data_IF_746934048456
#
_entry.id   IF_746934048456
#
_cell.length_a   1.000
_cell.length_b   1.000
_cell.length_c   1.000
_cell.angle_alpha   90.00
_cell.angle_beta   90.00
_cell.angle_gamma   90.00
#
_symmetry.space_group_name_H-M   'P 1'
#
loop_
_entity.id
_entity.type
_entity.pdbx_description
1 polymer ?
#
# COMPACT_ATOMS: atom_id res chain seq x y z
N UNK A 1 11.80 -10.41 -22.41
CA UNK A 1 12.54 -8.86 -22.59
C UNK A 1 11.59 -7.91 -22.38
N UNK A 2 11.31 -7.25 -23.40
CA UNK A 2 11.07 -6.01 -23.59
C UNK A 2 9.62 -5.70 -22.77
N UNK A 3 9.00 -6.50 -22.31
CA UNK A 3 7.45 -6.47 -21.32
C UNK A 3 7.53 -7.55 -20.26
N UNK A 4 8.62 -7.52 -19.70
CA UNK A 4 9.00 -8.72 -19.18
C UNK A 4 8.39 -8.33 -17.71
N UNK A 5 7.96 -8.99 -16.88
CA UNK A 5 7.92 -8.10 -15.44
C UNK A 5 9.33 -8.35 -14.47
N UNK A 6 10.51 -9.22 -15.27
CA UNK A 6 11.68 -9.69 -14.46
C UNK A 6 12.66 -8.44 -15.01
N UNK A 7 12.69 -7.91 -15.71
CA UNK A 7 13.67 -6.81 -16.42
C UNK A 7 13.03 -5.46 -16.00
N UNK A 8 11.91 -5.05 -15.54
CA UNK A 8 11.79 -3.93 -14.97
C UNK A 8 12.46 -3.02 -14.33
N UNK A 9 12.92 -3.66 -12.80
CA UNK A 9 14.04 -2.72 -12.30
C UNK A 9 14.92 -3.21 -12.43
N UNK A 10 15.79 -3.86 -13.38
CA UNK A 10 17.08 -4.06 -13.46
C UNK A 10 17.12 -3.42 -15.34
N UNK A 11 16.18 -3.10 -15.70
CA UNK A 11 16.11 -1.82 -16.90
C UNK A 11 16.69 -0.42 -16.00
N UNK A 12 15.85 -0.13 -15.23
CA UNK A 12 16.14 1.42 -14.41
C UNK A 12 16.99 1.41 -13.44
N UNK A 13 18.02 0.44 -12.94
CA UNK A 13 19.26 0.45 -11.96
C UNK A 13 20.33 0.59 -13.32
N UNK A 14 19.87 -0.45 -14.92
CA UNK A 14 20.74 0.07 -16.38
C UNK A 14 21.25 1.42 -17.01
N UNK A 15 19.75 1.65 -16.57
CA UNK A 15 19.50 2.94 -17.12
C UNK A 15 20.22 4.57 -16.44
N UNK A 16 20.32 4.47 -15.25
CA UNK A 16 20.58 5.17 -14.07
C UNK A 16 21.90 4.58 -13.44
N UNK A 17 22.51 3.69 -13.50
CA UNK A 17 24.19 3.38 -13.10
C UNK A 17 24.06 2.81 -11.61
N UNK A 18 22.23 2.32 -11.19
CA UNK A 18 22.71 2.11 -9.89
C UNK A 18 23.04 0.44 -9.60
N UNK A 19 23.99 0.75 -8.30
CA UNK A 19 24.64 -0.96 -8.44
C UNK A 19 23.97 -0.85 -6.75
N UNK A 20 23.10 -0.59 -6.42
CA UNK A 20 22.36 -1.37 -4.73
C UNK A 20 21.68 -2.56 -5.55
N UNK A 21 20.88 -3.48 -4.70
CA UNK A 21 19.82 -3.96 -4.53
C UNK A 21 18.79 -4.15 -5.61
N UNK A 22 18.52 -4.50 -6.44
CA UNK A 22 18.19 -4.21 -7.58
C UNK A 22 16.76 -5.49 -7.56
N UNK A 23 15.30 -5.55 -7.30
CA UNK A 23 14.50 -6.61 -7.47
C UNK A 23 13.02 -5.98 -8.13
N UNK A 24 12.39 -7.05 -8.68
CA UNK A 24 10.82 -7.01 -8.88
C UNK A 24 10.55 -7.70 -8.23
N UNK A 25 9.17 -7.21 -7.33
CA UNK A 25 7.96 -8.26 -6.39
C UNK A 25 6.96 -7.89 -7.13
N UNK A 26 6.02 -8.97 -6.53
CA UNK A 26 4.26 -9.12 -7.29
C UNK A 26 3.49 -9.66 -5.95
N UNK A 27 3.05 -9.14 -5.45
CA UNK A 27 1.76 -9.40 -4.44
C UNK A 27 0.57 -8.55 -4.53
N UNK A 28 0.07 -9.13 -6.39
CA UNK A 28 -1.15 -8.47 -6.31
C UNK A 28 -1.37 -6.76 -5.99
N UNK A 29 -2.41 -6.22 -5.40
CA UNK A 29 -2.52 -4.57 -5.41
C UNK A 29 -1.40 -3.87 -4.72
N UNK A 30 -1.55 -4.85 -3.48
CA UNK A 30 0.00 -4.53 -2.05
C UNK A 30 1.70 -3.90 -2.90
N UNK A 31 1.81 -4.60 -4.25
CA UNK A 31 3.07 -4.81 -4.78
C UNK A 31 3.84 -3.91 -4.32
N UNK A 32 3.36 -2.05 -4.81
CA UNK A 32 3.76 -1.30 -4.50
C UNK A 32 4.28 -0.92 -3.21
N UNK A 33 3.39 -1.22 -2.08
CA UNK A 33 3.55 -0.90 -0.56
C UNK A 33 4.39 -1.80 -0.12
N UNK A 34 4.45 -3.47 -0.40
CA UNK A 34 5.39 -4.32 -0.21
C UNK A 34 7.10 -3.80 -0.58
N UNK A 35 7.16 -3.19 -2.24
CA UNK A 35 8.33 -2.67 -2.62
C UNK A 35 8.87 -1.12 -1.65
N UNK A 36 8.05 -0.72 -1.26
CA UNK A 36 8.03 0.79 -0.08
C UNK A 36 8.71 0.10 1.44
N UNK A 37 7.96 -1.12 1.70
CA UNK A 37 8.38 -1.43 2.79
C UNK A 37 9.79 -2.16 2.49
N UNK A 38 10.59 -2.86 1.61
CA UNK A 38 11.28 -3.86 1.98
C UNK A 38 12.25 -2.87 1.44
N UNK A 39 11.84 -1.73 0.34
CA UNK A 39 13.46 -0.47 0.31
C UNK A 39 13.63 0.37 1.79
N UNK A 40 12.46 0.22 2.62
CA UNK A 40 12.61 1.25 3.78
C UNK A 40 13.20 -0.02 5.20
N UNK A 41 13.66 -1.15 4.59
CA UNK A 41 14.36 -2.37 5.43
C UNK A 41 15.56 -2.47 4.61
N UNK A 42 16.26 -2.19 3.23
CA UNK A 42 17.29 -2.56 2.85
C UNK A 42 18.19 -0.94 3.05
N UNK A 43 17.76 0.37 3.33
CA UNK A 43 17.89 1.32 3.85
C UNK A 43 18.45 1.39 5.44
N UNK A 44 17.48 0.64 6.24
CA UNK A 44 17.87 0.26 7.65
C UNK A 44 18.91 -0.60 7.93
N UNK A 45 19.19 -1.85 7.11
CA UNK A 45 19.76 -2.95 7.04
C UNK A 45 21.32 -2.37 6.44
N UNK A 46 21.79 -1.24 5.86
CA UNK A 46 22.57 -0.38 4.99
C UNK A 46 23.47 -0.71 3.96
N UNK A 47 21.91 -2.02 3.09
CA UNK A 47 22.27 -2.51 1.90
C UNK A 47 22.26 -1.05 0.83
N UNK A 48 21.59 -0.13 1.04
CA UNK A 48 21.53 0.95 0.12
C UNK A 48 21.81 2.13 0.61
N UNK A 49 22.02 2.98 0.24
CA UNK A 49 22.03 4.67 0.82
C UNK A 49 20.68 5.40 0.55
N UNK A 50 20.41 4.95 -0.71
CA UNK A 50 19.38 5.95 -1.24
C UNK A 50 18.22 4.55 -2.37
N UNK A 51 17.11 4.23 -2.01
CA UNK A 51 16.41 3.56 -2.56
C UNK A 51 14.88 3.89 -3.39
N UNK A 52 14.81 3.70 -4.86
CA UNK A 52 13.84 3.94 -5.49
C UNK A 52 12.64 2.52 -5.15
N UNK A 53 11.78 3.37 -5.00
CA UNK A 53 10.29 1.67 -4.63
C UNK A 53 9.28 2.59 -5.33
N UNK A 54 8.28 1.89 -5.31
CA UNK A 54 7.17 2.02 -6.55
C UNK A 54 6.28 0.85 -7.02
N UNK A 55 5.72 1.52 -7.99
CA UNK A 55 4.72 0.02 -9.02
C UNK A 55 4.24 0.92 -10.11
N UNK A 56 4.06 -0.58 -11.53
CA UNK A 56 3.67 0.25 -12.12
C UNK A 56 2.30 -0.50 -12.56
N UNK A 57 1.70 -0.10 -13.30
CA UNK A 57 -0.21 -1.01 -13.94
C UNK A 57 -0.21 -0.56 -15.47
N UNK A 58 0.26 -1.33 -16.46
CA UNK A 58 -0.38 -0.84 -17.88
C UNK A 58 -1.81 -1.93 -18.31
N UNK A 59 -2.47 -1.84 -18.30
CA UNK A 59 -3.49 -2.99 -18.73
C UNK A 59 -4.03 -2.68 -20.32
N UNK A 60 -3.20 -3.83 -21.20
CA UNK A 60 -3.41 -4.71 -22.56
C UNK A 60 -4.51 -5.37 -22.51
N UNK A 61 -5.13 -5.48 -23.82
CA UNK A 61 -4.92 -4.31 -25.18
C UNK A 61 -5.28 -2.96 -24.26
N UNK A 62 -5.21 -1.66 -24.94
CA UNK A 62 -5.90 -0.73 -24.60
C UNK A 62 -7.54 -0.73 -25.39
N UNK A 63 -8.41 -0.11 -25.07
CA UNK A 63 -9.36 0.06 -25.73
C UNK A 63 -10.22 -0.83 -25.75
N UNK A 64 -10.49 -1.98 -24.73
CA UNK A 64 -10.83 -2.88 -24.58
C UNK A 64 -12.26 -2.85 -23.72
N UNK A 65 -12.92 -1.63 -23.76
CA UNK A 65 -14.15 -1.31 -23.19
C UNK A 65 -14.22 -1.77 -21.75
N UNK A 66 -15.36 -1.58 -20.96
CA UNK A 66 -15.87 -1.79 -19.65
C UNK A 66 -16.57 -3.18 -19.71
N UNK A 67 -16.26 -4.26 -19.11
CA UNK A 67 -16.95 -5.06 -19.01
C UNK A 67 -17.50 -5.66 -17.93
N UNK A 68 -18.80 -5.41 -16.79
CA UNK A 68 -19.21 -6.05 -15.89
C UNK A 68 -19.66 -7.29 -15.96
N UNK A 69 -19.18 -8.17 -15.09
CA UNK A 69 -20.02 -9.70 -15.15
C UNK A 69 -20.59 -9.90 -12.94
N UNK A 70 -21.43 -10.43 -13.33
CA UNK A 70 -22.33 -10.80 -11.62
C UNK A 70 -21.01 -11.20 -11.12
N UNK A 71 -21.16 -10.97 -10.18
CA UNK A 71 -19.66 -11.28 -9.00
C UNK A 71 -18.42 -11.58 -9.26
N UNK A 72 -17.73 -10.29 -10.19
CA UNK A 72 -16.43 -9.61 -10.52
C UNK A 72 -16.38 -9.18 -9.54
N UNK A 73 -15.24 -8.77 -9.59
CA UNK A 73 -14.82 -7.30 -8.74
C UNK A 73 -14.66 -5.86 -8.97
N UNK A 74 -15.19 -5.69 -10.48
CA UNK A 74 -16.02 -4.75 -10.83
C UNK A 74 -16.99 -3.95 -10.63
N UNK A 75 -17.20 -2.47 -10.77
CA UNK A 75 -18.48 -1.91 -10.47
C UNK A 75 -19.52 -2.05 -11.64
N UNK A 76 -20.69 -2.16 -11.49
CA UNK A 76 -22.02 -2.11 -12.57
C UNK A 76 -21.87 -1.02 -13.14
N UNK A 77 -21.50 0.24 -12.32
CA UNK A 77 -21.68 1.90 -13.07
C UNK A 77 -20.05 2.25 -13.41
N UNK A 78 -19.05 1.49 -13.32
CA UNK A 78 -17.68 2.31 -13.74
C UNK A 78 -16.99 2.60 -12.06
N UNK A 79 -17.67 2.90 -11.01
CA UNK A 79 -17.51 3.63 -9.83
C UNK A 79 -16.80 3.12 -8.83
N UNK A 80 -16.17 3.06 -8.24
CA UNK A 80 -15.21 3.05 -6.81
C UNK A 80 -15.91 3.58 -5.72
N UNK A 81 -16.60 2.91 -5.20
CA UNK A 81 -17.66 4.00 -4.02
C UNK A 81 -17.12 3.57 -2.91
N UNK A 82 -16.18 4.11 -2.46
CA UNK A 82 -15.39 3.22 -1.12
C UNK A 82 -16.30 3.83 -0.05
N UNK A 83 -16.48 2.31 1.10
CA UNK A 83 -17.21 2.60 1.96
C UNK A 83 -18.90 3.02 2.04
N UNK A 84 -19.42 3.42 0.99
CA UNK A 84 -20.20 4.00 0.56
C UNK A 84 -21.25 3.04 0.46
N UNK A 85 -22.81 3.21 1.11
CA UNK A 85 -23.86 2.12 0.92
C UNK A 85 -24.08 1.68 -0.60
N UNK A 86 -23.89 2.20 -1.51
CA UNK A 86 -24.21 1.79 -2.99
C UNK A 86 -22.57 1.14 -3.26
N UNK A 87 -21.43 1.04 -2.77
CA UNK A 87 -20.73 0.16 -3.20
C UNK A 87 -20.84 -1.22 -3.73
N UNK A 88 -20.60 -1.43 -4.78
CA UNK A 88 -20.63 -2.76 -5.76
C UNK A 88 -19.73 -3.21 -6.46
N UNK A 89 -18.42 -2.70 -6.09
CA UNK A 89 -17.38 -3.07 -7.19
C UNK A 89 -16.17 -1.78 -6.90
N UNK A 90 -15.22 -2.25 -7.99
CA UNK A 90 -13.86 -1.34 -8.23
C UNK A 90 -14.04 -0.95 -9.82
N UNK A 91 -13.22 -0.23 -10.04
CA UNK A 91 -12.95 0.27 -11.62
C UNK A 91 -11.21 0.15 -11.30
N UNK A 92 -10.83 -0.71 -12.04
CA UNK A 92 -9.10 -1.04 -12.14
C UNK A 92 -8.43 -0.16 -13.45
N UNK A 93 -7.50 0.45 -13.08
CA UNK A 93 -7.01 1.49 -13.94
C UNK A 93 -5.44 1.34 -13.98
N UNK A 94 -4.83 2.58 -14.83
CA UNK A 94 -3.38 2.43 -15.27
C UNK A 94 -3.01 4.08 -14.70
N UNK A 95 -1.64 3.28 -13.98
CA UNK A 95 -1.03 4.19 -13.29
C UNK A 95 0.79 3.33 -13.34
N UNK A 96 1.49 4.65 -12.95
CA UNK A 96 2.96 4.77 -12.34
C UNK A 96 3.16 5.30 -11.92
N UNK A 97 4.19 4.95 -10.34
CA UNK A 97 4.40 5.41 -9.24
C UNK A 97 5.90 5.17 -8.62
N UNK A 98 6.78 6.30 -8.18
CA UNK A 98 7.71 5.91 -8.15
C UNK A 98 8.20 6.61 -6.80
N UNK A 99 8.75 6.61 -5.40
CA UNK A 99 9.20 7.36 -4.29
C UNK A 99 10.54 6.97 -4.17
N UNK A 100 11.51 8.40 -3.71
CA UNK A 100 12.96 8.05 -3.31
C UNK A 100 12.64 8.30 -2.09
N UNK A 101 13.34 7.17 -1.09
CA UNK A 101 13.35 6.89 -0.02
C UNK A 101 15.00 7.07 0.45
N UNK A 102 15.18 7.31 2.07
CA UNK A 102 17.16 7.51 2.39
C UNK A 102 16.26 7.77 4.06
N UNK A 103 17.37 7.13 4.64
CA UNK A 103 17.58 7.02 6.40
C UNK A 103 17.38 8.42 6.49
N UNK A 104 16.35 9.17 7.42
CA UNK A 104 16.12 10.66 8.24
C UNK A 104 17.17 11.51 8.15
N UNK A 105 18.37 10.89 9.07
CA UNK A 105 19.76 11.13 9.47
C UNK A 105 20.59 11.81 7.82
N UNK A 106 20.40 10.74 7.37
CA UNK A 106 21.46 11.07 6.23
C UNK A 106 20.90 12.25 5.22
N UNK A 107 19.21 12.37 5.08
CA UNK A 107 18.60 13.21 5.10
C UNK A 107 18.59 14.43 4.67
N UNK A 108 18.54 15.22 6.69
CA UNK A 108 19.16 15.97 7.13
C UNK A 108 20.92 16.18 6.89
N UNK A 109 21.49 15.43 7.05
CA UNK A 109 22.85 15.35 7.07
C UNK A 109 23.25 16.33 5.62
N UNK A 110 22.77 15.80 4.67
CA UNK A 110 22.90 16.09 3.25
C UNK A 110 21.90 17.25 3.06
N UNK A 111 20.71 17.82 3.30
CA UNK A 111 20.11 18.76 3.77
C UNK A 111 19.17 18.79 2.14
N UNK A 112 18.55 17.59 2.28
CA UNK A 112 17.85 16.79 0.92
C UNK A 112 16.81 17.41 1.25
N UNK A 113 15.39 17.50 0.78
CA UNK A 113 14.28 18.46 0.63
C UNK A 113 13.49 16.88 1.24
N UNK A 114 13.16 17.25 2.23
CA UNK A 114 12.07 15.99 3.30
C UNK A 114 10.74 16.02 2.84
N UNK A 115 9.84 15.41 2.88
CA UNK A 115 8.48 15.70 2.17
C UNK A 115 7.73 14.93 3.13
N UNK A 116 7.96 14.04 3.83
CA UNK A 116 7.12 13.28 4.88
C UNK A 116 8.15 11.95 5.58
N UNK A 117 7.93 11.07 6.50
CA UNK A 117 9.07 10.42 7.21
C UNK A 117 7.86 8.97 6.99
N UNK A 118 8.73 8.27 6.56
CA UNK A 118 8.07 6.46 6.86
C UNK A 118 8.81 6.22 8.27
N UNK A 119 7.58 6.17 9.51
CA UNK A 119 8.39 5.81 10.72
C UNK A 119 8.04 4.24 11.29
N UNK A 120 7.31 3.47 10.41
CA UNK A 120 7.05 2.11 10.09
C UNK A 120 6.34 1.81 9.23
N UNK A 121 6.58 -0.04 8.96
CA UNK A 121 6.07 -0.07 7.78
C UNK A 121 5.62 -1.75 8.39
N UNK A 122 4.63 -2.47 8.23
CA UNK A 122 4.79 -4.06 8.02
C UNK A 122 4.24 -5.01 7.30
N UNK A 123 4.30 -6.27 6.56
CA UNK A 123 4.05 -7.07 5.75
C UNK A 123 3.54 -8.55 6.52
N UNK A 124 2.57 -8.54 5.93
CA UNK A 124 1.91 -10.34 6.19
C UNK A 124 0.90 -10.80 5.61
N UNK A 125 0.75 -12.10 5.77
CA UNK A 125 -0.46 -12.58 5.03
C UNK A 125 -1.40 -13.24 5.52
N UNK A 126 -2.75 -13.32 4.95
CA UNK A 126 -3.94 -13.58 6.07
C UNK A 126 -4.26 -15.62 6.35
N UNK A 127 -3.43 -16.60 5.83
CA UNK A 127 -3.10 -17.58 5.11
C UNK A 127 -4.36 -18.22 4.97
N UNK A 128 -5.07 -19.68 5.40
CA UNK A 128 -5.94 -20.23 5.20
C UNK A 128 -7.11 -19.71 6.21
N UNK A 129 -7.20 -18.41 7.28
CA UNK A 129 -8.08 -18.59 7.90
C UNK A 129 -9.16 -17.22 7.31
N UNK A 130 -9.92 -17.72 6.01
CA UNK A 130 -10.18 -17.08 5.46
C UNK A 130 -11.26 -17.59 4.91
N UNK A 131 -12.80 -17.00 4.27
CA UNK A 131 -13.59 -17.39 3.52
C UNK A 131 -13.75 -18.22 1.89
N UNK A 132 -12.34 -18.10 1.43
CA UNK A 132 -12.05 -18.05 0.34
C UNK A 132 -10.61 -17.80 -0.28
N UNK A 133 -9.97 -18.23 -1.16
CA UNK A 133 -8.43 -17.95 -1.19
C UNK A 133 -8.43 -16.29 -1.40
N UNK A 134 -9.62 -15.69 -2.65
CA UNK A 134 -9.66 -14.02 -2.44
C UNK A 134 -10.60 -13.14 -1.61
N UNK A 135 -10.87 -13.92 -0.74
CA UNK A 135 -11.34 -12.97 0.43
C UNK A 135 -10.65 -12.32 1.48
N UNK A 136 -10.69 -10.99 1.71
CA UNK A 136 -9.84 -10.49 2.92
C UNK A 136 -10.32 -11.40 4.17
N UNK A 137 -9.22 -10.74 4.92
CA UNK A 137 -9.21 -11.46 6.40
C UNK A 137 -8.94 -9.84 7.78
N UNK A 138 -10.25 -9.98 8.36
CA UNK A 138 -10.46 -8.76 9.33
C UNK A 138 -9.09 -9.16 10.35
N UNK A 139 -8.65 -10.47 11.19
CA UNK A 139 -7.61 -10.82 11.35
C UNK A 139 -6.51 -10.46 10.90
N UNK A 140 -6.15 -10.92 9.58
CA UNK A 140 -4.91 -10.62 8.96
C UNK A 140 -4.22 -8.90 8.34
N UNK A 141 -5.72 -8.03 8.34
CA UNK A 141 -5.45 -6.29 8.87
C UNK A 141 -5.41 -6.24 9.70
N UNK A 142 -6.01 -6.00 10.57
CA UNK A 142 -5.64 -5.89 11.81
C UNK A 142 -4.18 -6.32 12.70
N UNK A 143 -3.74 -7.33 12.10
CA UNK A 143 -1.95 -8.27 12.73
C UNK A 143 -1.44 -7.12 12.09
N UNK A 144 -1.80 -6.81 10.68
CA UNK A 144 -0.55 -5.73 9.97
C UNK A 144 -0.33 -4.52 10.63
N UNK A 145 -1.59 -3.67 9.90
CA UNK A 145 -1.90 -2.34 11.16
C UNK A 145 -1.15 -2.32 12.37
N UNK A 146 -1.44 -3.02 13.40
CA UNK A 146 -0.59 -3.23 14.52
C UNK A 146 0.36 -3.60 14.69
N UNK A 147 0.72 -4.24 13.85
CA UNK A 147 2.46 -4.61 13.75
C UNK A 147 3.30 -3.07 13.41
N UNK A 148 2.66 -2.72 12.21
CA UNK A 148 3.52 -1.29 11.80
C UNK A 148 3.19 -0.42 12.29
N UNK A 149 2.30 -0.33 13.20
CA UNK A 149 2.19 0.86 14.65
C UNK A 149 3.18 0.55 15.76
N UNK A 150 3.60 -0.84 16.03
CA UNK A 150 4.34 -1.43 16.78
C UNK A 150 5.54 -1.38 16.84
N UNK A 151 5.99 -1.33 15.59
CA UNK A 151 7.45 -1.08 14.64
C UNK A 151 7.30 0.46 14.76
N UNK A 152 6.66 1.30 14.25
CA UNK A 152 7.04 2.74 14.07
C UNK A 152 7.34 2.97 15.48
N UNK A 153 6.91 2.89 16.87
CA UNK A 153 7.11 3.19 18.12
C UNK A 153 5.49 4.19 18.28
N UNK A 154 4.57 4.38 17.23
CA UNK A 154 3.23 5.07 17.54
C UNK A 154 2.01 4.95 18.51
N UNK A 155 1.48 5.63 19.01
CA UNK A 155 0.42 5.40 20.10
C UNK A 155 -0.60 5.25 18.88
N UNK A 156 -1.37 4.33 18.58
CA UNK A 156 -2.97 4.83 17.70
C UNK A 156 -4.11 5.66 18.09
N UNK A 157 -3.79 6.41 19.14
CA UNK A 157 -4.44 7.80 19.65
C UNK A 157 -4.07 8.95 18.79
N UNK A 158 -2.55 8.57 18.49
CA UNK A 158 -1.77 10.04 17.65
C UNK A 158 -2.10 9.98 15.63
N UNK A 159 -2.58 8.69 15.58
CA UNK A 159 -2.91 8.39 14.33
C UNK A 159 -3.93 9.46 13.70
N UNK A 160 -4.26 10.62 12.84
CA UNK A 160 -5.49 11.20 12.28
C UNK A 160 -6.14 10.84 11.49
N UNK A 161 -5.13 10.12 10.47
CA UNK A 161 -5.54 10.13 8.98
C UNK A 161 -5.06 8.45 8.64
N UNK A 162 -6.52 7.76 7.83
CA UNK A 162 -6.17 5.78 7.39
C UNK A 162 -6.40 6.54 5.81
N UNK A 163 -5.35 6.36 5.07
CA UNK A 163 -5.60 6.43 3.61
C UNK A 163 -5.56 4.58 3.21
N UNK A 164 -6.49 4.14 3.00
CA UNK A 164 -7.50 2.87 3.33
C UNK A 164 -6.94 2.23 1.82
N UNK A 165 -7.04 0.48 1.86
CA UNK A 165 -7.27 0.04 0.83
C UNK A 165 -8.77 -0.29 -0.12
N UNK A 166 -9.59 0.29 1.13
CA UNK A 166 -11.53 1.31 -0.21
C UNK A 166 -11.37 1.05 -1.04
N UNK A 167 -11.96 -0.15 -1.42
CA UNK A 167 -12.18 -0.61 -2.91
C UNK A 167 -13.32 -0.43 -3.74
N UNK A 168 -14.43 -0.06 -2.43
CA UNK A 168 -15.72 -0.22 -3.18
C UNK A 168 -16.57 -0.98 -3.41
N UNK A 169 -16.24 -2.79 -2.45
CA UNK A 169 -16.37 -3.63 -2.63
C UNK A 169 -17.65 -4.14 -1.46
N UNK A 170 -18.24 -4.06 -1.53
CA UNK A 170 -19.34 -5.32 -0.34
C UNK A 170 -18.87 -5.95 0.27
N UNK A 171 -17.64 -6.82 0.08
CA UNK A 171 -16.95 -7.66 1.12
C UNK A 171 -16.19 -6.97 2.14
N UNK A 172 -15.67 -6.36 1.07
CA UNK A 172 -13.87 -5.86 1.48
C UNK A 172 -14.15 -4.83 2.28
N UNK A 173 -14.91 -3.30 2.37
CA UNK A 173 -15.09 -2.43 2.80
C UNK A 173 -15.01 -2.45 4.32
N UNK A 174 -16.45 -3.72 4.31
CA UNK A 174 -16.63 -3.86 5.73
C UNK A 174 -15.71 -4.48 6.51
N UNK A 175 -15.08 -5.39 5.97
CA UNK A 175 -13.86 -6.11 6.84
C UNK A 175 -12.79 -5.61 7.12
N UNK A 176 -12.41 -4.36 5.77
CA UNK A 176 -11.06 -3.34 6.10
C UNK A 176 -11.72 -1.93 7.31
N UNK A 177 -12.73 -1.87 7.50
CA UNK A 177 -13.38 -1.11 8.86
C UNK A 177 -13.80 -1.94 9.77
N UNK A 178 -13.69 -3.26 10.28
CA UNK A 178 -14.02 -4.01 11.46
C UNK A 178 -12.36 -4.67 11.67
N UNK A 179 -11.32 -4.33 10.84
CA UNK A 179 -9.77 -4.45 11.28
C UNK A 179 -9.40 -3.37 11.98
N UNK A 180 -10.05 -2.01 10.98
CA UNK A 180 -9.21 -0.88 11.81
C UNK A 180 -9.51 -0.43 13.20
N UNK A 181 -11.14 -0.76 13.35
CA UNK A 181 -12.43 -0.30 14.67
C UNK A 181 -11.36 -1.78 16.00
N UNK A 182 -10.57 -2.49 15.44
CA UNK A 182 -10.30 -3.97 16.25
C UNK A 182 -8.92 -3.01 16.80
N UNK A 183 -7.70 -2.18 15.95
CA UNK A 183 -6.92 -1.64 15.95
C UNK A 183 -7.15 -0.40 17.04
N UNK A 184 -7.36 0.28 16.51
CA UNK A 184 -8.21 1.76 17.32
C UNK A 184 -9.43 1.47 18.23
N UNK A 185 -9.93 0.45 18.40
CA UNK A 185 -10.79 0.72 19.73
C UNK A 185 -10.59 1.07 20.81
N UNK A 186 -9.75 1.56 21.30
CA UNK A 186 -9.11 2.54 22.55
C UNK A 186 -9.11 3.78 22.20
N UNK A 187 -9.63 4.48 21.18
CA UNK A 187 -9.09 5.83 20.71
C UNK A 187 -10.61 6.06 20.83
N UNK A 188 -11.26 6.49 21.51
CA UNK A 188 -12.18 7.37 21.81
C UNK A 188 -12.73 8.77 21.49
N UNK A 189 -14.14 9.59 20.99
CA UNK A 189 -14.78 10.38 20.89
C UNK A 189 -14.06 11.47 22.22
N UNK A 190 -13.47 12.74 21.86
CA UNK A 190 -13.44 13.46 21.11
C UNK A 190 -12.81 13.17 19.99
N UNK A 191 -11.53 12.62 20.34
CA UNK A 191 -10.37 12.24 19.02
C UNK A 191 -11.75 11.50 18.07
N UNK A 192 -11.12 11.84 16.39
CA UNK A 192 -11.49 11.66 15.18
C UNK A 192 -10.56 11.24 14.69
N UNK A 193 -10.39 9.99 13.95
CA UNK A 193 -9.88 8.99 12.77
C UNK A 193 -10.39 9.19 11.39
N UNK A 194 -9.81 10.46 10.50
CA UNK A 194 -10.78 10.51 9.17
C UNK A 194 -9.81 9.21 8.79
N UNK A 195 -11.31 8.63 7.71
CA UNK A 195 -10.68 7.29 6.47
C UNK A 195 -11.34 7.86 5.04
N UNK A 196 -10.11 7.70 4.10
CA UNK A 196 -10.68 7.72 2.57
C UNK A 196 -9.79 6.62 1.87
N UNK A 197 -9.87 7.01 0.77
CA UNK A 197 -8.82 5.95 -0.47
C UNK A 197 -8.70 7.04 -1.74
N UNK A 198 -7.90 6.60 -2.09
CA UNK A 198 -7.15 7.27 -3.59
C UNK A 198 -8.20 6.53 -4.94
N UNK A 199 -8.68 5.35 -4.13
CA UNK A 199 -9.00 4.92 -5.57
C UNK A 199 -10.71 5.36 -6.28
N UNK A 200 -11.77 5.99 -5.40
CA UNK A 200 -12.55 7.02 -5.84
C UNK A 200 -12.15 7.90 -6.99
N UNK A 201 -11.07 8.85 -7.15
CA UNK A 201 -10.43 9.13 -8.17
C UNK A 201 -9.84 9.07 -8.48
N UNK A 202 -9.52 7.74 -8.86
CA UNK A 202 -8.17 7.60 -10.02
C UNK A 202 -8.45 6.21 -10.58
N UNK A 203 -9.29 5.30 -10.05
CA UNK A 203 -9.45 3.93 -10.02
C UNK A 203 -8.63 2.93 -9.33
N UNK A 204 -8.74 1.69 -8.94
CA UNK A 204 -7.71 0.97 -8.50
C UNK A 204 -6.36 0.26 -9.28
N UNK A 205 -5.24 0.93 -9.31
CA UNK A 205 -4.36 1.11 -10.16
C UNK A 205 -3.24 -0.36 -9.74
N UNK A 206 -3.99 -1.02 -9.66
CA UNK A 206 -3.23 -2.55 -9.53
C UNK A 206 -2.27 -2.42 -8.86
N UNK A 207 -1.09 -3.01 -9.01
CA UNK A 207 0.49 -3.23 -8.53
C UNK A 207 0.60 -1.40 -8.25
N UNK A 208 0.22 -0.66 -8.99
CA UNK A 208 0.70 0.87 -8.32
C UNK A 208 -0.24 1.31 -7.12
N UNK A 209 -1.13 0.95 -7.09
CA UNK A 209 -2.26 1.26 -6.05
C UNK A 209 -1.43 1.88 -4.77
N UNK A 210 -0.90 0.81 -4.50
CA UNK A 210 -0.24 1.47 -2.75
C UNK A 210 0.32 2.73 -2.91
N UNK A 211 1.67 2.77 -3.87
CA UNK A 211 2.48 3.99 -3.82
C UNK A 211 1.88 5.35 -4.63
N UNK A 212 0.30 4.90 -5.08
CA UNK A 212 -0.44 6.17 -5.23
C UNK A 212 -1.02 6.62 -3.99
N UNK A 213 -1.70 5.77 -3.42
CA UNK A 213 -2.14 6.15 -1.79
C UNK A 213 -0.98 6.76 -0.92
N UNK A 214 -0.06 5.98 -1.11
CA UNK A 214 1.47 6.68 -0.07
C UNK A 214 1.34 8.50 -0.90
N UNK A 215 1.48 8.66 -2.30
CA UNK A 215 1.69 9.72 -2.80
C UNK A 215 0.80 10.82 -2.24
N UNK A 216 -0.56 10.14 -2.16
CA UNK A 216 -1.90 10.97 -2.07
C UNK A 216 -1.41 11.71 -0.22
N UNK A 217 -1.37 10.43 0.96
CA UNK A 217 -0.94 11.16 2.03
C UNK A 217 0.13 11.74 2.04
N UNK A 218 1.00 11.94 1.33
CA UNK A 218 2.11 12.43 1.52
C UNK A 218 2.06 13.95 1.03
N UNK A 219 1.27 13.82 0.00
CA UNK A 219 0.65 15.50 -0.06
C UNK A 219 -0.26 15.79 0.70
N UNK A 220 -1.10 15.03 1.28
CA UNK A 220 -2.51 15.77 2.30
C UNK A 220 -1.72 16.35 3.22
N UNK A 221 -0.33 15.48 3.87
CA UNK A 221 0.43 15.67 5.19
C UNK A 221 1.19 17.36 4.81
N UNK A 222 1.76 17.42 3.43
CA UNK A 222 2.72 18.64 3.01
C UNK A 222 1.31 19.91 3.22
N UNK A 223 0.39 19.46 2.73
CA UNK A 223 -0.62 20.50 2.21
C UNK A 223 -1.14 21.00 3.73
N UNK A 224 -1.32 19.81 4.42
CA UNK A 224 -1.84 20.26 5.72
C UNK A 224 -3.37 20.25 5.74
N UNK A 225 -4.07 19.28 4.95
CA UNK A 225 -5.41 18.84 4.41
C UNK A 225 -5.67 17.88 3.98
N UNK A 226 -6.89 17.59 4.51
CA UNK A 226 -7.11 15.90 3.98
C UNK A 226 -8.50 16.11 2.55
N UNK A 227 -7.79 15.67 1.82
CA UNK A 227 -9.13 15.46 0.46
C UNK A 227 -10.16 14.76 0.44
N UNK A 228 -11.10 15.09 0.06
CA UNK A 228 -12.30 14.26 -0.42
C UNK A 228 -12.36 12.96 -0.72
N UNK A 229 -12.92 11.31 0.27
CA UNK A 229 -12.82 10.19 -0.46
C UNK A 229 -14.27 10.53 -1.34
N UNK A 230 -14.23 10.28 -2.70
CA UNK A 230 -15.31 11.02 -3.91
C UNK A 230 -16.28 9.62 -3.65
N UNK A 231 -17.79 9.60 -4.22
CA UNK A 231 -19.09 9.42 -4.31
C UNK A 231 -19.33 8.57 -3.00
N UNK A 232 -18.69 8.87 -1.73
CA UNK A 232 -19.22 8.94 -0.91
C UNK A 232 -20.69 10.03 0.02
N UNK A 233 -21.56 9.45 -0.45
CA UNK A 233 -23.11 9.85 0.51
C UNK A 233 -23.67 9.67 1.71
N UNK A 234 -23.05 8.19 2.05
CA UNK A 234 -24.09 7.54 3.30
C UNK A 234 -23.16 6.45 3.57
N UNK A 235 -22.58 5.72 5.10
CA UNK A 235 -21.97 4.71 5.13
C UNK A 235 -22.82 3.84 5.02
N UNK A 236 -22.23 2.85 4.60
CA UNK A 236 -22.51 1.31 4.33
C UNK A 236 -23.00 0.64 5.36
N UNK A 237 -24.30 0.03 5.24
CA UNK A 237 -24.83 -0.35 6.91
C UNK A 237 -24.39 -1.33 7.25
N UNK A 238 -23.46 -2.09 6.49
CA UNK A 238 -22.61 -3.45 7.06
C UNK A 238 -21.41 -2.71 7.76
N UNK A 239 -21.05 -1.31 8.12
CA UNK A 239 -20.15 -0.87 8.81
C UNK A 239 -20.81 -0.21 9.84
N UNK A 240 -20.24 -0.92 11.23
CA UNK A 240 -20.58 -0.38 12.47
C UNK A 240 -19.47 0.51 13.26
N UNK A 241 -19.59 1.66 13.24
CA UNK A 241 -18.98 2.87 13.77
C UNK A 241 -19.24 2.92 14.92
N UNK A 242 -20.06 2.66 15.65
CA UNK A 242 -20.89 2.81 17.29
C UNK A 242 -19.74 3.12 18.20
N UNK A 243 -20.26 3.96 19.03
CA UNK A 243 -18.63 3.99 19.96
C UNK A 243 -16.86 4.48 19.42
N UNK A 244 -16.79 4.32 17.77
CA UNK A 244 -15.88 4.32 17.26
C UNK A 244 -15.35 6.31 17.64
N UNK A 245 -13.98 6.21 16.83
CA UNK A 245 -13.34 7.44 16.29
C UNK A 245 -13.35 7.79 14.96
N UNK A 246 -12.99 6.48 14.14
CA UNK A 246 -13.69 6.22 12.56
C UNK A 246 -14.63 7.02 11.89
N UNK A 247 -14.42 7.60 11.22
CA UNK A 247 -14.90 8.43 10.11
C UNK A 247 -14.82 8.61 8.50
N UNK A 248 -15.70 8.53 7.64
CA UNK A 248 -15.27 8.43 6.32
C UNK A 248 -14.91 10.16 5.79
N UNK A 249 -13.78 10.84 5.02
CA UNK A 249 -13.23 12.21 5.27
C UNK A 249 -14.28 12.68 3.86
N UNK A 250 -15.33 12.64 3.81
CA UNK A 250 -16.57 13.17 2.72
C UNK A 250 -16.38 14.63 1.83
N UNK A 251 -15.63 15.56 2.65
CA UNK A 251 -15.49 17.40 2.30
C UNK A 251 -13.60 17.14 3.03
N UNK A 252 -13.41 17.93 1.91
CA UNK A 252 -11.81 18.91 1.78
C UNK A 252 -11.85 19.46 3.43
N UNK A 253 -10.97 18.67 4.31
CA UNK A 253 -10.91 19.59 5.47
C UNK A 253 -9.51 19.88 5.89
N UNK A 254 -8.89 20.35 6.28
CA UNK A 254 -8.05 20.99 7.03
C UNK A 254 -7.27 19.95 8.39
N UNK A 255 -6.43 19.71 8.03
CA UNK A 255 -5.14 18.50 8.59
C UNK A 255 -4.85 19.63 10.19
N UNK A 256 -5.32 19.83 11.22
CA UNK A 256 -4.92 20.53 12.40
C UNK A 256 -3.53 20.26 12.99
N UNK A 257 -2.85 21.11 13.35
CA UNK A 257 -1.68 20.48 14.40
C UNK A 257 -1.90 20.32 15.48
N UNK A 258 -1.47 19.23 16.13
CA UNK A 258 -1.45 18.54 17.51
C UNK A 258 -0.79 18.99 18.52
N UNK A 259 -0.37 18.46 19.52
CA UNK A 259 0.58 17.93 20.42
C UNK A 259 1.39 16.86 19.85
N UNK A 260 0.64 15.86 19.03
CA UNK A 260 1.62 15.18 18.38
C UNK A 260 1.74 15.23 16.84
N UNK A 261 2.62 15.72 15.88
CA UNK A 261 3.19 15.02 14.94
C UNK A 261 1.92 14.93 13.59
N UNK A 262 1.21 15.16 12.50
CA UNK A 262 0.46 14.83 11.71
C UNK A 262 0.79 13.62 11.48
N UNK A 263 0.27 12.69 11.54
CA UNK A 263 0.30 10.73 11.83
C UNK A 263 -0.95 10.59 10.51
N UNK A 264 -0.63 9.18 9.27
CA UNK A 264 -1.31 8.27 9.11
C UNK A 264 -1.11 7.21 8.79
N UNK A 265 -1.76 6.28 8.66
CA UNK A 265 -1.81 5.10 8.42
C UNK A 265 -1.57 4.88 6.82
N UNK A 266 -1.25 3.91 5.75
CA UNK A 266 -1.14 3.70 4.52
C UNK A 266 -1.60 2.50 4.58
N UNK A 267 -3.00 1.62 4.07
CA UNK A 267 -3.10 0.09 3.66
C UNK A 267 -3.50 -0.08 2.28
N UNK A 268 -2.60 -1.14 1.89
CA UNK A 268 -3.41 -2.23 0.69
C UNK A 268 -2.98 -3.37 1.21
N UNK A 269 -4.26 -4.09 0.67
CA UNK A 269 -4.53 -5.23 0.64
C UNK A 269 -4.42 -5.67 -0.68
N UNK A 270 -3.21 -7.04 -0.54
CA UNK A 270 -3.01 -8.20 -2.11
C UNK A 270 -4.72 -9.22 -2.05
N UNK A 271 -5.00 -9.77 -3.28
CA UNK A 271 -5.97 -10.72 -3.76
C UNK A 271 -4.78 -11.94 -3.46
N UNK A 272 -5.23 -13.01 -2.48
CA UNK A 272 -4.67 -14.31 -2.31
C UNK A 272 -4.00 -13.56 -0.55
N UNK A 273 -4.46 -12.69 -0.38
CA UNK A 273 -3.79 -11.96 1.57
C UNK A 273 -2.62 -11.52 2.08
N UNK A 274 -2.09 -11.17 1.27
CA UNK A 274 -0.44 -10.54 1.17
C UNK A 274 -0.56 -8.95 1.35
N UNK A 275 -0.92 -8.42 2.64
CA UNK A 275 -1.48 -6.97 3.31
C UNK A 275 -0.07 -6.45 3.58
N UNK A 276 -0.34 -5.09 3.31
CA UNK A 276 1.21 -4.29 4.00
C UNK A 276 0.24 -3.05 4.58
N UNK A 277 1.13 -2.37 5.02
CA UNK A 277 0.21 -0.98 6.10
C UNK A 277 1.73 -0.12 6.52
N UNK A 278 1.90 1.09 6.09
CA UNK A 278 3.23 1.69 6.24
C UNK A 278 2.31 2.91 7.31
N UNK A 279 3.06 3.58 8.56
CA UNK A 279 2.65 4.41 9.01
C UNK A 279 3.86 5.78 8.71
N UNK A 280 3.28 6.64 8.67
CA UNK A 280 3.86 8.06 7.74
C UNK A 280 3.49 9.22 8.55
N UNK A 281 4.06 10.05 8.70
CA UNK A 281 4.47 11.24 9.90
C UNK A 281 5.05 12.53 8.83
N UNK A 282 4.25 14.07 9.58
CA UNK A 282 5.02 14.59 9.02
C UNK A 282 6.33 15.19 8.58
N UNK A 283 6.93 15.85 7.76
CA UNK A 283 8.33 16.36 7.81
C UNK A 283 8.62 17.09 9.04
N UNK A 284 10.01 17.13 9.57
CA UNK A 284 10.43 17.56 11.01
C UNK A 284 10.18 19.09 10.75
N UNK A 285 9.87 20.23 11.83
CA UNK A 285 10.18 21.33 11.43
C UNK A 285 11.29 21.85 11.18
N UNK A 286 12.41 21.17 10.87
CA UNK A 286 14.06 21.71 10.35
C UNK A 286 14.20 21.40 9.09
N UNK A 287 13.31 20.53 8.81
CA UNK A 287 13.65 20.34 7.30
C UNK A 287 13.26 21.12 6.47
N UNK A 288 14.24 21.33 5.01
CA UNK A 288 13.59 21.90 4.15
C UNK A 288 12.44 20.79 3.19
N UNK A 289 11.42 21.77 3.18
CA UNK A 289 10.27 21.60 2.68
C UNK A 289 11.20 22.39 0.96
N UNK A 290 10.61 20.90 0.03
CA UNK A 290 10.61 21.31 -1.54
C UNK A 290 9.94 22.69 -1.66
N UNK A 291 10.74 23.52 -2.25
CA UNK A 291 9.94 24.66 -3.24
C UNK A 291 9.36 23.92 -4.08
N UNK A 292 8.24 24.82 -4.79
CA UNK A 292 7.53 24.46 -5.82
C UNK A 292 8.84 25.36 -6.93
N UNK A 293 9.51 24.42 -7.13
CA UNK A 293 10.09 24.56 -8.54
C UNK A 293 9.07 25.45 -9.36
N UNK A 294 9.70 26.86 -10.40
CA UNK A 294 8.76 27.06 -11.12
C UNK A 294 9.24 25.92 -12.50
N UNK A 295 7.26 25.63 -12.78
CA UNK A 295 8.13 25.27 -13.83
C UNK A 295 8.87 25.42 -15.31
N UNK A 296 9.95 24.93 -15.49
CA UNK A 296 10.26 25.23 -16.40
C UNK A 296 9.92 24.96 -17.73
N UNK A 297 9.24 25.44 -18.02
CA UNK A 297 8.24 24.97 -19.35
C UNK A 297 9.16 24.74 -20.58
N UNK A 298 9.18 23.06 -19.68
CA UNK A 298 10.68 22.27 -21.33
C UNK A 298 9.88 22.37 -22.41
N UNK A 299 10.47 23.61 -23.24
CA UNK A 299 10.40 23.14 -24.51
C UNK A 299 10.72 21.83 -24.89
N UNK A 300 9.69 21.15 -25.50
CA UNK A 300 9.70 20.08 -26.07
C UNK A 300 10.50 19.81 -27.25
N UNK A 301 11.86 19.78 -27.29
CA UNK A 301 12.35 19.92 -28.27
C UNK A 301 12.46 18.34 -28.58
N UNK A 302 11.50 17.81 -29.33
CA UNK A 302 11.73 16.41 -29.82
C UNK A 302 13.04 15.84 -30.27
N UNK A 303 13.68 14.86 -29.24
CA UNK A 303 15.04 14.22 -30.15
C UNK A 303 14.19 12.94 -30.51
N UNK A 304 15.19 12.59 -31.26
CA UNK A 304 14.58 12.28 -32.52
C UNK A 304 14.47 10.33 -31.60
N UNK A 305 13.18 10.02 -31.46
CA UNK A 305 12.85 8.88 -31.46
C UNK A 305 13.50 7.46 -31.72
N UNK A 306 14.80 7.54 -32.18
CA UNK A 306 15.73 6.19 -32.55
C UNK A 306 15.56 4.75 -32.22
N UNK A 307 14.23 4.46 -31.27
CA UNK A 307 14.37 3.33 -30.73
C UNK A 307 13.44 2.62 -31.72
N UNK A 308 14.38 2.33 -33.26
CA UNK A 308 13.98 1.55 -34.51
C UNK A 308 15.27 1.31 -35.48
N UNK A 309 15.60 0.53 -34.54
CA UNK A 309 16.49 -0.17 -35.17
C UNK A 309 17.16 -1.60 -34.19
N UNK A 310 16.83 -2.42 -34.71
CA UNK A 310 16.91 -4.25 -34.48
C UNK A 310 15.74 -4.74 -35.00
N UNK A 311 16.00 -5.63 -35.81
CA UNK A 311 15.04 -6.61 -35.88
C UNK A 311 14.05 -6.30 -37.38
N UNK A 312 14.35 -5.13 -38.54
CA UNK A 312 13.57 -5.54 -39.76
C UNK A 312 14.31 -6.79 -40.94
N UNK A 313 13.37 -7.79 -40.65
CA UNK A 313 13.41 -8.99 -41.71
C UNK A 313 13.25 -8.44 -43.02
N UNK A 314 13.87 -8.62 -43.65
CA UNK A 314 13.73 -7.89 -45.36
C UNK A 314 13.33 -9.31 -46.32
N UNK A 315 12.13 -9.17 -46.20
CA UNK A 315 11.94 -10.01 -47.34
C UNK A 315 12.06 -10.12 -48.71
N UNK A 316 13.29 -11.62 -49.04
CA UNK A 316 13.73 -11.65 -50.34
C UNK A 316 13.21 -11.53 -51.27
N UNK A 317 13.77 -10.44 -52.41
CA UNK A 317 13.90 -10.50 -53.63
C UNK A 317 14.94 -11.21 -54.33
N UNK A 318 14.26 -12.09 -55.35
CA UNK A 318 15.16 -12.36 -56.76
C UNK A 318 15.26 -13.73 -56.75
N UNK A 319 13.55 -13.68 -57.68
CA UNK A 319 13.41 -15.44 -58.14
C UNK A 319 15.17 -14.83 -59.91
N UNK A 320 15.32 -15.82 -60.15
CA UNK A 320 15.95 -15.57 -61.46
C UNK A 320 15.44 -17.02 -61.79
N UNK A 321 14.82 -17.44 -63.12
CA UNK A 321 14.80 -18.79 -63.44
C UNK A 321 16.38 -19.06 -64.30
N UNK A 322 17.17 -19.88 -63.80
CA UNK A 322 17.82 -20.92 -65.12
C UNK A 322 17.28 -22.82 -64.61
N UNK A 323 17.48 -23.30 -65.83
CA UNK A 323 16.63 -24.18 -65.96
C UNK A 323 17.88 -25.65 -66.66
N UNK A 324 17.00 -26.76 -66.69
CA UNK A 324 17.65 -27.99 -67.62
C UNK A 324 18.54 -28.40 -66.90
N UNK A 325 18.85 -29.99 -67.23
CA UNK A 325 18.96 -31.32 -66.42
C UNK A 325 19.57 -32.17 -66.47
N UNK A 326 19.97 -33.53 -65.38
CA UNK A 326 20.14 -34.60 -65.86
C UNK A 326 20.23 -35.06 -64.79
N UNK A 327 19.29 -36.10 -64.14
CA UNK A 327 19.29 -37.90 -64.75
C UNK A 327 20.59 -38.58 -63.39
N UNK A 328 19.46 -39.21 -62.13
CA UNK A 328 19.05 -40.24 -62.39
C UNK A 328 20.27 -41.47 -61.81
N UNK A 329 20.21 -42.37 -60.54
CA UNK A 329 18.70 -43.35 -60.38
C UNK A 329 18.94 -43.97 -58.91
N UNK A 330 17.90 -44.68 -58.36
CA UNK A 330 17.02 -44.63 -58.64
C UNK A 330 16.51 -46.01 -57.86
N UNK A 331 15.34 -45.99 -56.79
CA UNK A 331 14.13 -47.52 -56.78
C UNK A 331 12.57 -46.87 -56.13
N UNK A 332 11.71 -47.92 -56.63
CA UNK A 332 10.04 -47.24 -56.28
C UNK A 332 9.60 -48.22 -55.16
N UNK A 333 8.89 -47.66 -54.26
CA UNK A 333 7.37 -48.11 -54.76
C UNK A 333 6.66 -47.76 -53.62
N UNK A 334 5.32 -47.41 -53.51
CA UNK A 334 4.28 -46.50 -53.15
C UNK A 334 2.89 -48.12 -52.81
N UNK A 335 1.87 -47.17 -52.23
CA UNK A 335 1.31 -45.26 -51.73
C UNK A 335 0.31 -45.80 -50.34
N UNK A 336 0.31 -45.26 -49.46
CA UNK A 336 -0.64 -44.68 -48.26
C UNK A 336 -0.90 -43.46 -47.57
N UNK A 337 -1.93 -43.07 -47.19
CA UNK A 337 -1.70 -41.83 -46.44
C UNK A 337 -2.44 -41.58 -45.26
N UNK A 338 -2.29 -40.44 -44.95
CA UNK A 338 -2.72 -39.53 -43.73
C UNK A 338 -1.93 -39.80 -42.53
N UNK A 339 -1.47 -38.26 -41.79
CA UNK A 339 -1.80 -37.85 -40.85
C UNK A 339 -1.64 -36.21 -40.45
N UNK A 340 -2.50 -35.46 -40.82
CA UNK A 340 -2.38 -33.93 -40.06
C UNK A 340 -2.69 -33.62 -38.97
N UNK A 341 -1.64 -33.85 -37.51
CA UNK A 341 -2.35 -33.57 -35.91
C UNK A 341 -2.68 -31.96 -36.17
N UNK A 342 -3.93 -31.98 -36.34
CA UNK A 342 -4.47 -30.90 -35.56
C UNK A 342 -4.79 -30.51 -34.36
N UNK A 343 -4.12 -29.85 -33.10
CA UNK A 343 -4.88 -29.85 -31.65
C UNK A 343 -6.14 -29.76 -31.58
N UNK A 344 -7.16 -30.45 -30.83
CA UNK A 344 -8.39 -30.26 -30.37
C UNK A 344 -7.96 -29.79 -28.83
N UNK A 345 -8.71 -28.93 -28.41
CA UNK A 345 -9.12 -29.21 -26.92
C UNK A 345 -10.55 -29.90 -26.67
N UNK A 346 -10.75 -30.13 -25.79
CA UNK A 346 -11.81 -31.32 -24.65
C UNK A 346 -12.40 -30.98 -23.58
N UNK A 347 -13.35 -30.63 -23.39
CA UNK A 347 -13.68 -30.19 -22.11
C UNK A 347 -14.36 -31.77 -21.13
N UNK A 348 -14.73 -31.58 -20.14
CA UNK A 348 -14.70 -32.65 -19.10
C UNK A 348 -15.86 -32.08 -18.45
N UNK A 349 -16.97 -32.74 -18.31
CA UNK A 349 -18.20 -32.62 -17.49
C UNK A 349 -18.34 -34.07 -17.18
N UNK A 350 -18.84 -34.56 -16.09
CA UNK A 350 -19.43 -35.74 -16.08
C UNK A 350 -20.46 -36.20 -14.74
N UNK A 351 -21.30 -36.39 -15.66
CA UNK A 351 -22.98 -37.06 -15.53
C UNK A 351 -22.75 -38.11 -13.95
N UNK A 352 -23.75 -38.10 -13.00
CA UNK A 352 -25.00 -38.58 -12.50
C UNK A 352 -24.79 -40.16 -12.05
N UNK A 353 -25.98 -40.70 -11.42
CA UNK A 353 -26.87 -40.53 -12.29
C UNK A 353 -28.56 -40.14 -11.18
N UNK A 354 -29.57 -39.88 -11.48
CA UNK A 354 -30.73 -39.46 -10.78
C UNK A 354 -31.85 -40.52 -11.10
N UNK A 355 -32.80 -40.63 -10.04
CA UNK A 355 -34.09 -41.65 -10.21
C UNK A 355 -35.58 -40.89 -9.88
N UNK A 356 -36.05 -40.62 -11.25
CA UNK A 356 -36.96 -39.79 -11.26
C UNK A 356 -38.43 -40.70 -10.88
N UNK A 357 -39.90 -39.82 -10.61
CA UNK A 357 -41.19 -39.87 -11.01
C UNK A 357 -42.33 -39.00 -10.17
N UNK A 358 -43.13 -38.61 -11.16
CA UNK A 358 -43.77 -37.59 -11.44
C UNK A 358 -44.81 -37.28 -10.40
N UNK A 359 -45.57 -36.77 -9.62
CA UNK A 359 -46.91 -36.15 -9.91
C UNK A 359 -47.48 -34.86 -9.09
N UNK A 360 -47.90 -34.51 -9.50
CA UNK A 360 -48.88 -33.15 -9.66
C UNK A 360 -49.88 -32.79 -8.54
N UNK A 361 -51.16 -31.97 -8.29
CA UNK A 361 -50.72 -31.51 -6.86
C UNK A 361 -52.27 -31.36 -6.42
N UNK A 362 -52.40 -30.64 -5.09
CA UNK A 362 -53.67 -30.64 -4.76
C UNK A 362 -53.96 -29.80 -2.75
N UNK A 363 -53.85 -28.82 -2.22
CA UNK A 363 -54.58 -28.26 -1.71
C UNK A 363 -54.55 -28.30 -0.18
N UNK A 364 -54.90 -28.20 1.02
CA UNK A 364 -55.33 -28.07 2.63
C UNK A 364 -54.22 -28.70 3.31
N UNK A 365 -54.18 -28.06 4.19
CA UNK A 365 -54.82 -26.85 5.75
C UNK A 365 -55.38 -27.42 6.96
N UNK A 366 -54.54 -26.47 7.50
CA UNK A 366 -55.51 -27.02 9.51
C UNK A 366 -54.57 -28.24 10.31
N UNK A 367 -54.13 -27.19 11.47
CA UNK A 367 -54.17 -28.30 12.53
C UNK A 367 -52.94 -28.82 13.16
N UNK A 368 -52.30 -27.72 14.14
CA UNK A 368 -51.71 -28.98 15.46
C UNK A 368 -53.21 -29.08 16.51
N UNK A 369 -52.82 -29.68 17.75
CA UNK A 369 -51.98 -29.68 18.58
C UNK A 369 -51.89 -30.51 19.85
N UNK A 370 -51.07 -30.58 21.13
CA UNK A 370 -51.24 -31.31 22.43
C UNK A 370 -50.03 -32.66 21.81
N UNK A 371 -49.47 -32.73 23.04
CA UNK A 371 -48.78 -32.24 24.64
C UNK A 371 -47.97 -33.23 25.32
N UNK A 372 -47.00 -32.75 26.09
CA UNK A 372 -46.50 -33.31 26.96
C UNK A 372 -46.35 -34.76 27.30
N UNK A 373 -45.17 -35.50 27.68
CA UNK A 373 -44.51 -36.06 28.56
C UNK A 373 -43.47 -36.19 28.30
N UNK A 374 -42.10 -36.88 29.82
CA UNK A 374 -40.76 -37.71 29.77
C UNK A 374 -41.02 -38.18 30.93
N UNK A 375 -40.00 -39.15 31.14
CA UNK A 375 -38.66 -38.74 31.14
C UNK A 375 -38.00 -40.08 30.79
N UNK A 376 -36.34 -39.67 31.25
CA UNK A 376 -35.21 -40.50 31.68
C UNK A 376 -34.23 -41.67 30.78
N UNK A 377 -33.55 -41.52 31.44
CA UNK A 377 -32.25 -42.74 31.37
C UNK A 377 -31.58 -42.44 30.14
N UNK A 378 -30.15 -42.08 30.13
CA UNK A 378 -28.81 -42.43 29.18
C UNK A 378 -28.60 -43.27 29.95
N UNK A 379 -27.50 -44.31 28.77
CA UNK A 379 -26.52 -45.07 29.34
C UNK A 379 -24.68 -44.57 28.60
N UNK A 380 -24.25 -44.77 29.13
CA UNK A 380 -22.72 -44.74 28.35
C UNK A 380 -21.76 -45.63 29.31
N UNK A 381 -20.39 -45.70 28.59
CA UNK A 381 -20.28 -45.85 27.44
C UNK A 381 -18.82 -47.69 27.36
N UNK A 382 -18.55 -47.64 26.01
CA UNK A 382 -17.93 -48.95 25.93
C UNK A 382 -16.65 -48.86 25.93
N UNK A 383 -15.27 -49.07 26.80
CA UNK A 383 -14.05 -49.03 26.92
C UNK A 383 -13.38 -49.56 25.86
N UNK A 384 -12.62 -48.94 25.33
CA UNK A 384 -11.37 -49.57 24.59
C UNK A 384 -9.96 -49.27 25.08
N UNK A 385 -8.98 -49.74 25.66
CA UNK A 385 -7.75 -49.90 26.50
C UNK A 385 -6.29 -49.36 25.42
N UNK A 386 -5.60 -48.32 25.57
CA UNK A 386 -4.51 -48.18 25.55
C UNK A 386 -3.54 -47.77 26.08
N UNK A 387 -2.35 -48.39 26.29
CA UNK A 387 -1.82 -47.56 27.20
C UNK A 387 -0.93 -46.45 27.34
N UNK A 388 -0.22 -46.18 28.70
CA UNK A 388 0.63 -44.94 29.18
C UNK A 388 1.71 -44.95 28.51
N UNK A 389 1.63 -43.45 27.97
CA UNK A 389 2.88 -42.82 28.04
C UNK A 389 3.20 -41.45 27.73
N UNK A 390 3.15 -41.10 28.94
CA UNK A 390 3.11 -39.61 29.05
C UNK A 390 4.23 -38.89 28.70
N UNK A 391 4.06 -37.82 27.66
CA UNK A 391 4.99 -36.84 28.17
C UNK A 391 4.88 -35.29 28.40
N UNK A 392 6.15 -35.08 29.37
CA UNK A 392 6.09 -34.03 30.41
C UNK A 392 5.21 -32.89 30.13
N UNK A 393 4.76 -32.17 30.76
CA UNK A 393 4.19 -30.04 30.16
C UNK A 393 5.61 -29.76 29.88
N UNK A 394 5.37 -28.79 28.32
CA UNK A 394 5.91 -27.79 28.05
C UNK A 394 5.97 -26.89 28.92
N UNK A 395 6.92 -25.93 28.99
CA UNK A 395 6.54 -25.00 29.87
C UNK A 395 5.85 -23.61 28.76
N UNK A 396 4.87 -22.43 29.24
CA UNK A 396 4.35 -21.44 28.32
C UNK A 396 5.86 -20.57 27.95
N UNK A 397 5.47 -20.36 26.83
CA UNK A 397 6.29 -19.09 26.71
C UNK A 397 6.34 -17.79 27.61
N UNK A 398 7.54 -17.15 27.57
CA UNK A 398 7.62 -15.90 28.57
C UNK A 398 7.66 -14.65 27.65
N UNK A 399 7.27 -13.50 27.90
CA UNK A 399 7.41 -12.50 26.66
C UNK A 399 8.61 -11.39 26.53
N UNK A 400 8.75 -11.43 25.63
CA UNK A 400 10.41 -11.40 24.79
C UNK A 400 10.42 -9.68 25.14
N UNK A 401 10.70 -9.14 26.32
CA UNK A 401 10.78 -7.98 27.19
C UNK A 401 11.89 -7.88 27.82
N UNK A 402 13.04 -8.61 27.75
CA UNK A 402 14.22 -8.59 28.80
C UNK A 402 15.70 -9.03 28.46
N UNK A 403 15.44 -8.67 26.83
CA UNK A 403 17.72 -8.85 26.40
C UNK A 403 18.11 -7.92 25.36
N UNK A 404 17.56 -6.63 26.13
CA UNK A 404 19.05 -5.32 25.63
C UNK A 404 19.41 -4.37 26.37
N UNK A 405 20.21 -5.34 27.80
CA UNK A 405 20.62 -4.32 28.54
C UNK A 405 21.94 -5.39 29.90
N UNK A 406 23.19 -5.94 28.82
CA UNK A 406 24.45 -5.92 29.69
C UNK A 406 25.13 -6.41 28.65
N UNK A 407 25.81 -5.36 28.19
CA UNK A 407 27.06 -5.96 27.37
C UNK A 407 27.92 -4.66 27.22
N UNK A 408 27.60 -3.62 28.07
CA UNK A 408 28.80 -1.81 28.69
C UNK A 408 29.55 -2.16 29.58
N UNK A 409 30.72 -3.08 29.01
CA UNK A 409 32.55 -3.37 30.21
C UNK A 409 32.99 -3.96 29.16
N UNK A 410 33.83 -3.62 28.22
CA UNK A 410 35.39 -3.88 28.02
C UNK A 410 35.79 -2.64 27.38
N UNK A 411 36.63 -2.10 28.28
CA UNK A 411 37.78 -1.22 27.51
C UNK A 411 38.66 -1.91 26.27
N UNK A 412 38.92 -1.81 25.67
CA UNK A 412 40.22 -2.09 25.27
C UNK A 412 40.55 -0.76 24.09
N UNK A 413 41.66 -0.13 24.70
CA UNK A 413 42.52 1.28 24.48
C UNK A 413 43.11 1.17 22.96
N UNK A 414 42.70 2.12 21.56
CA UNK A 414 43.53 2.23 20.60
C UNK A 414 44.06 3.37 21.29
N UNK A 415 45.24 3.31 20.93
CA UNK A 415 46.38 4.18 21.00
C UNK A 415 46.47 5.36 19.97
N UNK A 416 46.24 6.76 20.31
CA UNK A 416 46.94 8.08 19.08
C UNK A 416 48.26 7.76 18.84
N UNK A 417 49.11 7.98 18.34
CA UNK A 417 50.19 8.19 17.39
C UNK A 417 50.98 9.58 17.65
N UNK A 418 52.01 9.39 18.00
CA UNK A 418 52.68 10.59 18.63
C UNK A 418 52.98 11.91 17.47
N UNK A 419 52.24 12.91 18.07
CA UNK A 419 52.66 14.37 17.70
C UNK A 419 54.26 14.59 17.77
N UNK A 420 54.70 15.39 16.93
CA UNK A 420 56.45 15.79 17.43
C UNK A 420 56.05 17.48 17.37
N UNK A 421 56.90 17.86 18.70
CA UNK A 421 56.72 19.74 18.35
C UNK A 421 58.43 19.95 19.03
N UNK A 422 59.05 21.06 19.13
CA UNK A 422 58.50 22.27 18.26
C UNK A 422 59.31 23.40 18.02
N UNK A 423 59.92 24.10 18.06
CA UNK A 423 60.29 24.87 18.90
C UNK A 423 59.54 26.33 19.55
N UNK A 424 59.72 27.38 20.37
CA UNK A 424 59.14 27.86 20.73
C UNK A 424 59.26 29.64 20.17
N UNK A 425 59.06 31.05 20.63
CA UNK A 425 58.60 31.56 21.49
C UNK A 425 57.94 32.81 20.65
N UNK A 426 57.56 34.25 21.67
CA UNK A 426 56.79 34.60 22.80
C UNK A 426 55.80 34.86 22.93
N UNK A 427 55.63 35.22 24.46
CA UNK A 427 54.20 35.94 24.77
C UNK A 427 53.56 37.38 24.32
N UNK A 428 52.48 37.58 24.73
CA UNK A 428 51.76 39.26 25.46
C UNK A 428 50.41 38.27 25.70
N UNK A 429 50.14 39.51 26.69
CA UNK A 429 48.75 39.67 27.36
C UNK A 429 48.32 40.89 27.77
N UNK A 430 47.10 41.18 27.50
CA UNK A 430 45.84 42.11 27.92
C UNK A 430 44.63 41.61 27.99
N UNK A 431 43.85 41.61 28.46
CA UNK A 431 43.06 41.91 30.03
C UNK A 431 42.43 43.50 29.68
N UNK A 432 40.91 43.34 30.22
CA UNK A 432 40.03 44.35 30.95
C UNK A 432 38.83 44.98 29.62
N UNK A 433 37.88 44.80 30.14
CA UNK A 433 36.50 45.38 29.74
C UNK A 433 36.12 46.48 30.94
N UNK A 434 34.91 46.82 31.45
CA UNK A 434 34.55 48.08 30.35
C UNK A 434 34.45 50.02 31.47
N UNK A 435 33.75 50.37 30.87
CA UNK A 435 32.61 51.03 31.50
C UNK A 435 31.03 51.46 30.57
N UNK A 436 30.36 51.93 31.15
CA UNK A 436 28.71 51.81 30.24
C UNK A 436 27.80 52.94 30.37
N UNK A 437 26.89 53.13 30.31
CA UNK A 437 25.80 54.30 30.13
C UNK A 437 25.58 54.96 28.91
N UNK A 438 24.21 55.60 28.15
CA UNK A 438 22.87 55.72 28.92
C UNK A 438 21.40 55.78 27.94
N UNK A 439 20.67 55.84 28.14
CA UNK A 439 19.19 56.25 28.02
C UNK A 439 18.87 57.99 28.58
N UNK A 440 18.26 58.79 27.69
CA UNK A 440 16.95 58.73 27.67
C UNK A 440 15.97 59.08 26.55
N UNK A 441 14.84 59.49 25.92
CA UNK A 441 13.77 58.99 26.99
C UNK A 441 12.48 58.82 25.60
N UNK A 442 11.40 58.90 26.26
CA UNK A 442 10.43 59.19 25.40
C UNK A 442 9.05 59.64 25.85
N UNK A 443 8.11 60.60 25.16
CA UNK A 443 6.66 60.38 25.94
C UNK A 443 5.58 59.63 24.77
N UNK A 444 4.76 59.19 25.00
CA UNK A 444 3.01 60.11 25.62
C UNK A 444 2.28 60.95 24.12
N UNK A 445 1.54 60.55 23.83
CA UNK A 445 -0.06 60.08 24.25
C UNK A 445 -1.04 59.65 23.59
N UNK A 446 -2.53 58.99 23.70
CA UNK A 446 -3.10 58.77 22.31
C UNK A 446 -4.48 59.98 22.62
N UNK A 447 -5.70 59.77 21.87
CA UNK A 447 -6.12 59.39 21.41
C UNK A 447 -7.16 60.05 20.17
N UNK A 448 -7.92 59.20 18.81
CA UNK A 448 -8.56 60.01 18.30
C UNK A 448 -9.49 58.96 17.43
N UNK A 449 -10.82 58.96 17.30
CA UNK A 449 -11.96 58.25 16.33
C UNK A 449 -12.43 59.54 15.04
N UNK A 450 -13.04 58.39 13.92
CA UNK A 450 -13.62 58.86 13.46
C UNK A 450 -14.18 57.17 12.21
N UNK A 451 -15.48 57.19 12.06
CA UNK A 451 -16.27 56.22 11.32
C UNK A 451 -17.31 56.48 10.25
N UNK A 452 -17.28 55.37 9.56
CA UNK A 452 -18.42 55.44 8.40
C UNK A 452 -18.40 55.01 7.16
N UNK A 453 -18.90 54.39 6.10
CA UNK A 453 -19.95 53.62 5.90
C UNK A 453 -19.52 52.30 4.98
N UNK A 454 -20.38 51.77 5.51
CA UNK A 454 -20.59 50.45 3.68
C UNK A 454 -21.84 51.30 3.07
N UNK A 455 -22.02 50.67 1.79
CA UNK A 455 -23.75 50.27 1.68
C UNK A 455 -23.84 48.52 1.06
N UNK A 456 -24.79 48.33 1.52
CA UNK A 456 -25.68 47.30 0.57
C UNK A 456 -27.05 47.66 0.62
N UNK A 457 -28.38 47.03 -0.35
CA UNK A 457 -28.38 46.39 -1.15
C UNK A 457 -28.67 46.54 -1.95
N UNK A 458 -29.06 45.73 -3.24
CA UNK A 458 -29.78 45.36 -4.22
C UNK A 458 -29.85 44.63 -5.46
N UNK A 459 -30.67 43.81 -5.78
CA UNK A 459 -31.07 42.46 -6.21
C UNK A 459 -31.31 42.41 -7.70
N UNK A 460 -31.11 41.41 -8.27
CA UNK A 460 -31.53 40.62 -9.54
C UNK A 460 -31.65 39.90 -9.78
#
# INVERSE_FOLDING_TARGET
MGNDKDYLATRLAYLLDLRGPCVAVQTACSTSLVAVHLASTALLDRECDLALAGGVTIRLPHRAGYLYEPGALFAPDGRCRAFDADARGTIFGNGCGVVVLRRLEDALAAGDPIHAVVRGSAVGNDGAHKVGFTAPSQAGQARVIGEALGIAGVDPASIQYIEAHGTGTPLGDPIEFAALSTVFRDVKPPRRIAVGSVKPNIGHLESAAGVASLIKTVLALRHRQLPPSLFFNKLNPEIDLTGSALHVNAALAAWPEGQEPRRAGVSSFGIGGTNAHVVVEEAPATAKIPERSPRAESQHRAGPTNLGGALSHDPQSQHRHESSPLASTGSASSPGPDSQHRHQSSPLASTGPATSRDADPQHRAESSPLASTGPATSPAPIRSTATNHRPSPRPAPRPLAALIRSTATNHRRSRPAPRLRPPRQPTLSCSRSPPATRRPCAPSSAPGALAWPSPTPTST
#
